data_IF_440532153967
#
_entry.id   IF_440532153967
#
_cell.length_a   1.000
_cell.length_b   1.000
_cell.length_c   1.000
_cell.angle_alpha   90.00
_cell.angle_beta   90.00
_cell.angle_gamma   90.00
#
_symmetry.space_group_name_H-M   'P 1'
#
loop_
_entity.id
_entity.type
_entity.pdbx_description
1 polymer ?
#
# COMPACT_ATOMS: atom_id res chain seq x y z
N UNK A 1 -34.43 3.53 6.35
CA UNK A 1 -33.66 2.81 5.34
C UNK A 1 -33.09 2.61 4.94
N UNK A 2 -32.01 1.55 5.25
CA UNK A 2 -30.60 1.46 5.68
C UNK A 2 -29.98 0.86 4.55
N UNK A 3 -29.21 1.70 3.38
CA UNK A 3 -28.35 1.56 2.41
C UNK A 3 -27.06 0.52 2.97
N UNK A 4 -27.77 -0.90 2.39
CA UNK A 4 -26.68 -1.63 2.30
C UNK A 4 -26.07 -1.75 1.49
N UNK A 5 -24.78 -0.49 1.69
CA UNK A 5 -23.32 -0.84 0.60
C UNK A 5 -23.00 -2.19 0.76
N UNK A 6 -22.70 -2.53 -0.40
CA UNK A 6 -21.68 -4.07 -0.03
C UNK A 6 -20.60 -3.73 0.50
N UNK A 7 -19.80 -4.39 1.60
CA UNK A 7 -19.24 -4.66 2.68
C UNK A 7 -17.92 -3.98 1.53
N UNK A 8 -17.52 -3.14 1.11
CA UNK A 8 -16.30 -2.66 0.59
C UNK A 8 -15.07 -2.93 1.43
N UNK A 9 -14.08 -3.66 1.76
CA UNK A 9 -13.04 -3.36 3.03
C UNK A 9 -13.07 -1.65 3.33
N UNK A 10 -12.86 -1.57 3.86
CA UNK A 10 -12.62 -0.20 5.02
C UNK A 10 -11.35 0.15 4.41
N UNK A 11 -11.62 1.22 3.42
CA UNK A 11 -9.81 1.82 2.52
C UNK A 11 -9.83 3.25 3.21
N UNK A 12 -8.91 3.80 3.85
CA UNK A 12 -8.21 4.50 4.79
C UNK A 12 -7.28 5.51 4.16
N UNK A 13 -7.19 6.40 3.83
CA UNK A 13 -6.57 7.29 3.13
C UNK A 13 -4.99 8.09 3.92
N UNK A 14 -4.27 8.26 3.60
CA UNK A 14 -2.87 9.08 4.28
C UNK A 14 -2.20 9.31 2.87
N UNK A 15 -1.38 10.44 3.79
CA UNK A 15 -0.29 10.83 2.92
C UNK A 15 1.03 10.26 2.96
N UNK A 16 1.10 9.85 1.42
CA UNK A 16 2.81 8.86 1.76
C UNK A 16 3.32 10.14 0.87
N UNK A 17 4.94 10.28 1.32
CA UNK A 17 5.20 11.56 1.05
C UNK A 17 4.62 12.63 0.17
N UNK A 18 4.01 13.07 1.04
CA UNK A 18 2.70 14.06 0.29
C UNK A 18 1.60 13.68 -0.56
N UNK A 19 2.03 12.77 -1.11
CA UNK A 19 0.69 12.02 -1.90
C UNK A 19 -0.44 11.11 -1.32
N UNK A 20 -0.97 11.58 -1.79
CA UNK A 20 -2.53 10.88 -0.96
C UNK A 20 -2.83 9.34 -1.79
N UNK A 21 -2.39 8.09 -0.79
CA UNK A 21 -3.01 7.25 -1.15
C UNK A 21 -3.67 6.49 -0.08
N UNK A 22 -4.69 5.39 -1.03
CA UNK A 22 -5.54 4.24 -0.42
C UNK A 22 -4.70 2.95 -0.07
N UNK A 23 -5.08 2.73 1.59
CA UNK A 23 -4.68 1.52 2.20
C UNK A 23 -6.32 0.63 3.09
N UNK A 24 -5.88 -0.58 2.43
CA UNK A 24 -6.65 -1.25 3.15
C UNK A 24 -6.02 -2.02 4.35
N UNK A 25 -6.95 -2.69 5.25
CA UNK A 25 -6.28 -3.26 6.39
C UNK A 25 -6.24 -4.84 5.77
N UNK A 26 -4.95 -5.31 6.30
CA UNK A 26 -4.52 -6.83 5.93
C UNK A 26 -4.54 -7.67 7.37
N UNK A 27 -5.88 -8.52 6.95
CA UNK A 27 -5.46 -9.50 8.13
C UNK A 27 -4.53 -10.94 7.81
N UNK A 28 -3.43 -10.85 6.52
CA UNK A 28 -3.08 -12.03 6.29
C UNK A 28 -1.34 -11.46 6.82
N UNK A 29 -0.40 -12.04 6.38
CA UNK A 29 1.17 -11.45 6.48
C UNK A 29 1.22 -11.36 4.94
N UNK A 30 0.66 -9.92 4.29
CA UNK A 30 0.78 -10.03 3.25
C UNK A 30 2.10 -8.39 3.32
N UNK A 31 2.91 -8.71 2.08
CA UNK A 31 4.24 -8.38 2.25
C UNK A 31 4.65 -7.37 0.68
N UNK A 32 5.14 -6.56 1.01
CA UNK A 32 5.46 -5.80 -0.28
C UNK A 32 6.05 -6.43 -1.37
N UNK A 33 4.99 -6.22 -2.74
CA UNK A 33 5.67 -6.76 -3.93
C UNK A 33 4.80 -8.69 -3.89
N UNK A 34 4.23 -8.23 -3.30
CA UNK A 34 3.38 -9.40 -3.37
C UNK A 34 2.47 -9.05 -4.41
N UNK A 35 2.11 -9.79 -5.60
CA UNK A 35 1.09 -10.29 -6.64
C UNK A 35 -0.09 -11.26 -6.56
N UNK A 36 -1.03 -11.01 -7.28
CA UNK A 36 -2.40 -11.78 -6.94
C UNK A 36 -3.74 -11.39 -7.21
N UNK A 37 -4.54 -11.82 -7.17
CA UNK A 37 -6.06 -11.46 -7.10
C UNK A 37 -7.15 -11.18 -6.34
N UNK A 38 -8.03 -9.95 -5.97
CA UNK A 38 -8.68 -9.78 -5.24
C UNK A 38 -10.24 -11.24 -5.23
N UNK A 39 -10.40 -11.75 -4.13
CA UNK A 39 -11.67 -12.37 -4.20
C UNK A 39 -12.94 -11.83 -4.13
N UNK A 40 -13.89 -12.41 -4.57
CA UNK A 40 -15.33 -12.18 -4.17
C UNK A 40 -15.83 -11.85 -3.07
N UNK A 41 -15.33 -11.60 -2.14
CA UNK A 41 -14.84 -11.28 -0.70
C UNK A 41 -14.02 -10.02 -0.32
N UNK A 42 -13.09 -9.50 -1.61
CA UNK A 42 -12.49 -8.53 -1.96
C UNK A 42 -11.48 -9.06 -0.67
N UNK A 43 -11.07 -9.78 -0.35
CA UNK A 43 -9.75 -10.23 0.01
C UNK A 43 -8.51 -10.74 -0.98
N UNK A 44 -7.53 -10.20 -1.00
CA UNK A 44 -6.60 -10.31 -1.65
C UNK A 44 -5.52 -12.01 -1.49
N UNK A 45 -5.90 -12.35 -2.19
CA UNK A 45 -4.80 -14.32 -1.93
C UNK A 45 -3.56 -13.75 -3.63
N UNK A 46 -3.08 -14.06 -2.76
CA UNK A 46 -1.20 -13.73 -3.22
C UNK A 46 -0.54 -15.16 -3.51
N UNK A 47 -0.61 -14.64 -5.09
CA UNK A 47 0.03 -15.94 -6.01
C UNK A 47 1.80 -16.25 -6.31
N UNK A 48 2.45 -14.66 -5.81
CA UNK A 48 3.56 -14.88 -5.99
C UNK A 48 4.13 -13.45 -4.96
N UNK A 49 5.39 -13.28 -5.65
CA UNK A 49 6.29 -12.12 -4.69
C UNK A 49 7.34 -11.62 -5.91
N UNK A 50 7.12 -10.37 -5.89
CA UNK A 50 8.24 -9.68 -7.28
C UNK A 50 9.48 -9.96 -6.80
N UNK A 51 9.94 -9.77 -5.39
CA UNK A 51 11.44 -9.71 -4.94
C UNK A 51 11.87 -11.45 -4.96
N UNK A 52 10.91 -12.42 -5.03
CA UNK A 52 11.07 -13.41 -4.75
C UNK A 52 11.32 -13.69 -6.51
N UNK A 53 10.51 -13.66 -7.44
CA UNK A 53 10.65 -13.95 -8.88
C UNK A 53 11.89 -13.72 -9.57
N UNK A 54 12.71 -11.77 -8.76
CA UNK A 54 13.79 -11.47 -8.97
C UNK A 54 14.93 -12.47 -8.91
N UNK A 55 14.75 -13.04 -7.87
CA UNK A 55 15.59 -13.75 -7.15
C UNK A 55 15.82 -14.82 -7.98
N UNK A 56 14.91 -15.32 -8.03
CA UNK A 56 14.73 -16.35 -9.32
C UNK A 56 15.86 -16.43 -10.72
N UNK A 57 14.69 -15.12 -11.14
CA UNK A 57 15.52 -14.92 -12.40
C UNK A 57 16.57 -14.20 -12.51
N UNK A 58 17.97 -14.28 -11.44
CA UNK A 58 19.11 -13.88 -11.15
C UNK A 58 19.17 -12.47 -11.46
N UNK A 59 18.12 -11.45 -11.61
CA UNK A 59 17.91 -10.13 -12.51
C UNK A 59 18.59 -8.97 -11.24
N UNK A 60 19.81 -8.82 -11.32
CA UNK A 60 20.34 -7.68 -11.02
C UNK A 60 19.63 -6.13 -10.83
N UNK A 61 18.63 -6.17 -9.94
CA UNK A 61 17.89 -4.69 -10.03
C UNK A 61 17.49 -3.95 -8.84
N UNK A 62 18.40 -2.60 -8.78
CA UNK A 62 18.40 -2.45 -7.67
C UNK A 62 16.75 -1.99 -6.73
N UNK A 63 16.15 -2.78 -6.70
CA UNK A 63 14.61 -2.59 -5.99
C UNK A 63 14.65 -2.41 -4.55
N UNK A 64 15.63 -2.13 -4.12
CA UNK A 64 15.71 -1.65 -2.55
C UNK A 64 14.34 -0.96 -2.20
N UNK A 65 13.70 -1.34 -0.87
CA UNK A 65 12.31 -1.10 -0.94
C UNK A 65 12.73 0.54 0.09
N UNK A 66 12.06 1.32 -0.77
CA UNK A 66 11.82 2.95 0.06
C UNK A 66 10.74 3.20 0.66
N UNK A 67 11.48 3.35 2.62
CA UNK A 67 10.23 4.10 3.50
C UNK A 67 10.17 5.29 3.33
N UNK A 68 9.12 5.86 2.40
CA UNK A 68 8.27 6.59 3.09
C UNK A 68 7.83 7.81 3.95
N UNK A 69 7.71 8.69 3.99
CA UNK A 69 7.28 9.62 5.39
C UNK A 69 5.98 9.34 4.97
N UNK A 70 5.29 8.93 6.21
CA UNK A 70 3.48 8.91 6.75
C UNK A 70 3.38 10.19 7.08
N UNK A 71 1.94 10.68 6.62
CA UNK A 71 1.65 11.95 7.23
C UNK A 71 0.32 11.99 7.25
N UNK A 72 -0.82 12.31 8.25
CA UNK A 72 -2.21 13.08 8.36
C UNK A 72 -2.65 13.90 6.96
N UNK A 73 -3.87 13.32 6.70
CA UNK A 73 -4.37 14.45 5.96
C UNK A 73 -4.30 15.94 6.47
N UNK A 74 -3.74 16.74 5.39
CA UNK A 74 -3.68 18.20 5.70
C UNK A 74 -2.10 17.82 5.95
N UNK A 75 -1.21 17.29 5.73
CA UNK A 75 0.08 17.70 6.45
C UNK A 75 1.10 17.85 7.74
N UNK A 76 -0.22 17.45 8.48
CA UNK A 76 0.57 17.85 10.32
C UNK A 76 0.89 16.34 10.73
N UNK A 77 2.45 17.10 11.46
CA UNK A 77 2.41 15.27 12.08
C UNK A 77 2.23 15.92 13.51
N UNK A 78 1.61 15.14 14.42
CA UNK A 78 1.43 15.01 15.44
C UNK A 78 2.68 15.02 16.18
N UNK A 79 3.21 15.81 17.55
CA UNK A 79 4.12 15.31 18.35
C UNK A 79 4.46 13.96 18.82
N UNK A 80 2.86 13.15 18.67
CA UNK A 80 3.22 11.99 19.88
C UNK A 80 3.43 10.60 19.00
N UNK A 81 3.81 10.98 17.57
CA UNK A 81 3.96 9.54 16.63
C UNK A 81 3.08 8.66 16.15
N UNK A 82 1.37 9.83 16.47
CA UNK A 82 0.44 9.00 16.45
C UNK A 82 0.08 10.02 14.79
N UNK A 83 -0.43 8.65 13.69
CA UNK A 83 -1.30 9.42 12.34
C UNK A 83 -2.39 9.16 12.21
N UNK A 84 -3.62 9.41 12.33
CA UNK A 84 -4.85 9.31 11.75
C UNK A 84 -5.05 9.36 10.22
N UNK A 85 -5.78 8.23 9.98
CA UNK A 85 -5.73 7.44 8.68
C UNK A 85 -7.66 7.88 8.92
N UNK A 86 -8.21 8.67 7.64
CA UNK A 86 -9.51 8.96 7.38
C UNK A 86 -9.93 7.97 6.50
N UNK A 87 -11.28 7.10 6.82
CA UNK A 87 -12.15 6.31 5.87
C UNK A 87 -12.74 7.31 5.15
N UNK A 88 -13.70 7.31 3.85
CA UNK A 88 -14.59 7.60 3.42
C UNK A 88 -15.56 8.55 3.65
N UNK A 89 -15.68 8.41 5.32
CA UNK A 89 -16.60 9.68 5.82
C UNK A 89 -15.61 10.28 6.82
N UNK A 90 -15.58 12.00 6.78
CA UNK A 90 -14.53 12.61 7.66
C UNK A 90 -14.90 12.39 9.40
N UNK A 91 -15.94 12.20 9.26
CA UNK A 91 -15.96 11.39 11.24
C UNK A 91 -15.33 10.66 11.25
N UNK A 92 -14.81 9.44 10.51
CA UNK A 92 -14.74 8.17 10.62
C UNK A 92 -13.03 8.14 10.30
N UNK A 93 -12.31 7.81 11.09
CA UNK A 93 -10.55 7.62 11.26
C UNK A 93 -10.08 6.99 12.17
N UNK A 94 -8.79 6.41 12.06
CA UNK A 94 -8.42 5.22 12.82
C UNK A 94 -6.89 5.76 13.32
N UNK A 95 -6.37 6.26 14.55
CA UNK A 95 -5.26 6.23 14.77
C UNK A 95 -3.77 5.63 14.65
N UNK A 96 -2.92 5.75 14.07
CA UNK A 96 -1.90 4.75 13.56
C UNK A 96 -0.72 5.15 14.44
N UNK A 97 -0.49 4.14 15.56
CA UNK A 97 0.90 4.41 16.53
C UNK A 97 1.94 4.24 15.55
N UNK A 98 2.76 5.39 15.68
CA UNK A 98 4.37 5.47 14.87
C UNK A 98 4.40 3.84 13.36
N UNK A 99 3.17 4.57 12.75
CA UNK A 99 3.42 3.54 11.71
C UNK A 99 4.78 3.52 10.53
N UNK A 100 5.48 2.89 10.52
CA UNK A 100 6.75 2.33 9.40
C UNK A 100 5.83 1.68 8.28
N UNK A 101 6.26 2.39 7.32
CA UNK A 101 6.10 2.67 5.90
C UNK A 101 7.13 1.92 5.20
N UNK A 102 6.30 1.09 4.16
CA UNK A 102 7.74 0.40 3.29
C UNK A 102 6.40 0.57 1.89
N UNK A 103 7.71 0.73 0.45
CA UNK A 103 6.79 1.38 -0.85
C UNK A 103 7.99 0.58 -1.60
N UNK A 104 7.28 0.06 -2.99
CA UNK A 104 8.26 -0.64 -4.35
C UNK A 104 8.71 1.20 -4.15
N UNK A 105 10.47 0.71 -5.19
CA UNK A 105 11.00 2.27 -5.47
C UNK A 105 10.05 2.36 -6.79
N UNK A 106 10.16 3.60 -7.05
CA UNK A 106 9.57 4.63 -7.83
C UNK A 106 10.66 5.32 -8.97
N UNK A 107 12.07 4.57 -8.89
CA UNK A 107 12.86 4.91 -9.89
C UNK A 107 12.54 4.48 -11.45
N UNK A 108 13.60 5.11 -11.99
CA UNK A 108 13.53 4.92 -13.89
C UNK A 108 13.81 3.44 -13.73
N UNK A 109 15.14 2.57 -13.17
CA UNK A 109 15.32 1.35 -13.24
C UNK A 109 14.25 0.53 -12.48
N UNK A 110 13.14 0.67 -12.05
CA UNK A 110 11.90 -0.25 -11.48
C UNK A 110 11.39 -0.42 -13.05
N UNK A 111 10.42 0.64 -13.77
CA UNK A 111 9.88 0.58 -14.69
C UNK A 111 10.16 -0.27 -15.69
N UNK A 112 11.29 -0.32 -16.30
CA UNK A 112 11.81 -1.92 -17.19
C UNK A 112 11.49 -3.03 -16.87
N UNK A 113 11.82 -2.73 -14.93
CA UNK A 113 11.35 -4.02 -14.17
C UNK A 113 10.11 -4.76 -14.72
N UNK A 114 9.31 -3.85 -14.36
CA UNK A 114 7.90 -4.01 -14.27
C UNK A 114 7.29 -4.74 -15.89
N UNK A 115 7.79 -3.78 -16.79
CA UNK A 115 7.73 -4.39 -18.16
C UNK A 115 7.61 -5.16 -18.47
N UNK A 116 9.49 -6.22 -18.06
CA UNK A 116 9.52 -8.11 -18.38
C UNK A 116 8.73 -8.51 -17.24
N UNK A 117 8.17 -7.82 -16.15
CA UNK A 117 7.24 -8.84 -15.37
C UNK A 117 5.69 -8.75 -15.86
N UNK A 118 5.36 -7.63 -16.87
CA UNK A 118 4.21 -7.54 -17.13
C UNK A 118 3.33 -8.53 -17.93
N UNK A 119 3.61 -9.63 -18.38
CA UNK A 119 3.07 -11.33 -18.72
C UNK A 119 2.85 -11.77 -17.29
N UNK A 120 3.53 -11.86 -16.32
CA UNK A 120 3.32 -12.33 -14.75
C UNK A 120 2.37 -11.84 -14.43
N UNK A 121 2.26 -10.29 -14.44
CA UNK A 121 1.59 -9.50 -13.77
C UNK A 121 0.14 -9.22 -14.18
N UNK A 122 -0.37 -9.99 -15.66
CA UNK A 122 -1.02 -10.12 -16.07
C UNK A 122 -2.35 -10.01 -15.23
N UNK A 123 -3.49 -9.36 -15.28
CA UNK A 123 -4.56 -9.42 -14.59
C UNK A 123 -4.47 -9.48 -13.13
N UNK A 124 -3.16 -9.41 -12.70
CA UNK A 124 -3.03 -9.19 -11.42
C UNK A 124 -2.86 -8.19 -10.42
N UNK A 125 -3.44 -7.79 -9.21
CA UNK A 125 -2.97 -6.51 -8.53
C UNK A 125 -1.79 -6.81 -7.73
N UNK A 126 -0.34 -5.71 -7.78
CA UNK A 126 0.75 -5.64 -7.05
C UNK A 126 0.26 -4.80 -5.81
N UNK A 127 0.97 -5.77 -4.92
CA UNK A 127 1.09 -4.99 -3.39
C UNK A 127 2.46 -3.72 -3.50
N UNK A 128 1.81 -2.96 -3.81
CA UNK A 128 3.12 -1.32 -3.84
C UNK A 128 3.72 -0.35 -2.84
N UNK A 129 3.20 -0.56 -1.54
CA UNK A 129 2.93 -0.19 -0.18
C UNK A 129 2.31 -1.25 0.92
N UNK A 130 3.28 -0.77 1.94
CA UNK A 130 2.82 -1.50 3.26
C UNK A 130 3.12 -0.72 4.44
N UNK A 131 2.24 -0.65 4.90
CA UNK A 131 2.10 -0.08 6.87
C UNK A 131 1.97 -0.84 7.83
N UNK A 132 2.87 -0.99 8.38
CA UNK A 132 3.34 -1.82 9.34
C UNK A 132 2.81 -0.75 10.92
N UNK A 133 1.96 -1.06 11.98
CA UNK A 133 1.59 -0.05 13.21
C UNK A 133 1.87 -0.91 14.62
N UNK A 134 3.23 -0.92 14.84
CA UNK A 134 3.47 -1.27 16.55
C UNK A 134 1.69 -1.02 17.05
N UNK A 135 1.90 -1.75 18.36
CA UNK A 135 1.05 -1.92 19.14
C UNK A 135 0.68 -0.45 20.03
N UNK A 136 -0.05 0.14 19.87
CA UNK A 136 0.09 1.47 21.05
C UNK A 136 -0.10 1.07 22.60
N UNK A 137 1.15 1.57 22.75
CA UNK A 137 1.84 1.23 24.55
C UNK A 137 0.10 1.23 25.35
N UNK A 138 -0.66 2.54 24.86
CA UNK A 138 -1.62 3.08 25.49
C UNK A 138 -2.92 1.87 25.89
N UNK A 139 -2.98 1.23 24.79
CA UNK A 139 -3.96 0.15 24.50
C UNK A 139 -3.77 -1.41 24.93
N UNK A 140 -4.21 -1.84 26.48
CA UNK A 140 -3.79 -3.04 26.80
C UNK A 140 -4.80 -3.79 25.66
N UNK A 141 -3.62 -4.90 24.69
CA UNK A 141 -4.44 -5.65 24.10
C UNK A 141 -4.32 -5.55 22.38
N UNK A 142 -3.56 -4.14 22.08
CA UNK A 142 -3.44 -4.01 20.70
C UNK A 142 -2.39 -4.83 19.92
N UNK A 143 -3.08 -5.52 18.84
CA UNK A 143 -1.97 -6.17 17.97
C UNK A 143 -1.26 -5.62 17.23
N UNK A 144 0.20 -5.88 16.33
CA UNK A 144 0.55 -4.78 15.08
C UNK A 144 -0.11 -5.02 14.17
N UNK A 145 -1.05 -4.03 13.56
CA UNK A 145 -1.65 -4.20 12.72
C UNK A 145 -0.70 -3.95 10.75
N UNK A 146 -1.55 -4.66 10.20
CA UNK A 146 -0.39 -4.38 8.99
C UNK A 146 -1.88 -3.95 8.02
N UNK A 147 -1.28 -3.13 6.84
CA UNK A 147 -2.31 -1.97 6.04
C UNK A 147 -1.58 -2.36 4.55
N UNK A 148 -1.87 -2.07 3.38
CA UNK A 148 -1.52 -2.41 2.11
C UNK A 148 -2.35 -1.79 0.95
N UNK A 149 -1.52 -1.19 0.37
CA UNK A 149 -1.68 -0.23 -1.17
C UNK A 149 -1.38 -1.23 -2.12
N UNK A 150 -2.44 -1.06 -3.12
CA UNK A 150 -2.55 -2.06 -4.23
C UNK A 150 -2.25 -1.11 -5.62
N UNK A 151 -2.36 -2.06 -6.34
CA UNK A 151 -2.03 -1.12 -7.71
C UNK A 151 -2.31 -1.82 -9.03
N UNK A 152 -3.04 -1.98 -10.42
CA UNK A 152 -2.94 -2.75 -11.16
C UNK A 152 -1.48 -2.14 -12.28
N UNK A 153 -1.01 -3.10 -12.42
CA UNK A 153 0.23 -3.27 -13.20
C UNK A 153 0.44 -2.14 -14.65
N UNK A 154 -1.00 -2.41 -15.03
CA UNK A 154 -0.60 -1.96 -16.36
C UNK A 154 -1.08 0.02 -16.45
N UNK A 155 -1.49 0.32 -15.30
CA UNK A 155 -1.37 2.11 -15.27
C UNK A 155 -0.59 2.74 -15.14
N UNK A 156 0.89 2.13 -14.73
CA UNK A 156 2.15 2.53 -14.81
C UNK A 156 2.38 3.74 -15.65
N UNK A 157 1.96 3.39 -16.84
CA UNK A 157 2.19 4.09 -18.19
C UNK A 157 1.62 5.63 -18.10
N UNK A 158 0.78 6.12 -17.05
CA UNK A 158 -0.09 7.29 -17.11
C UNK A 158 0.20 8.57 -15.94
N UNK A 159 1.35 8.39 -15.21
CA UNK A 159 1.11 9.73 -13.84
C UNK A 159 2.33 10.26 -14.29
N UNK A 160 3.18 10.45 -15.18
CA UNK A 160 4.23 11.05 -15.63
C UNK A 160 3.73 12.00 -16.67
N UNK A 161 2.87 12.44 -16.84
CA UNK A 161 2.67 13.53 -17.71
C UNK A 161 1.70 15.18 -17.14
N UNK A 162 2.72 15.22 -16.32
CA UNK A 162 2.79 16.38 -15.55
C UNK A 162 4.21 17.14 -15.98
N UNK A 163 4.56 17.80 -16.98
CA UNK A 163 5.66 19.04 -17.38
C UNK A 163 4.49 20.01 -18.34
N UNK A 164 4.29 20.88 -18.90
CA UNK A 164 3.99 21.88 -19.52
C UNK A 164 2.18 22.51 -20.22
N UNK A 165 2.13 22.97 -19.22
CA UNK A 165 1.67 24.71 -20.10
C UNK A 165 1.63 25.64 -18.74
#
# INVERSE_FOLDING_TARGET
MIRHCPSKQPSYELLIDGVSMKFSYARNDIKLGDYGHLTHSEDFCCEGNLFGDLESLSLKANITPRQPKISERGGRQRESGVVRAYDCYPDDFEDLYKPLGLSLPSNDDFKPLLVSFSTRLTNRYLITGVIQCPPDPRESGSRTTHWYSIAKPFVWHRNDDHDDL
#
